data_IF_944461177958
#
_entry.id   IF_944461177958
#
_cell.length_a   1.000
_cell.length_b   1.000
_cell.length_c   1.000
_cell.angle_alpha   90.00
_cell.angle_beta   90.00
_cell.angle_gamma   90.00
#
_symmetry.space_group_name_H-M   'P 1'
#
loop_
_entity.id
_entity.type
_entity.pdbx_description
1 polymer ?
#
# COMPACT_ATOMS: atom_id res chain seq x y z
N UNK A 1 1.84 69.00 -18.34
CA UNK A 1 3.25 68.96 -18.86
C UNK A 1 4.16 68.93 -17.80
N UNK A 2 4.94 68.07 -16.31
CA UNK A 2 5.18 66.68 -16.84
C UNK A 2 5.27 65.80 -15.93
N UNK A 3 4.61 64.31 -16.60
CA UNK A 3 4.33 63.53 -15.62
C UNK A 3 5.86 62.22 -16.02
N UNK A 4 6.03 61.95 -15.11
CA UNK A 4 7.47 60.89 -14.94
C UNK A 4 6.66 59.49 -15.78
N UNK A 5 7.66 59.12 -16.59
CA UNK A 5 7.89 58.10 -17.67
C UNK A 5 7.92 56.63 -16.85
N UNK A 6 7.10 55.72 -17.11
CA UNK A 6 6.99 54.34 -16.12
C UNK A 6 8.90 53.95 -16.63
N UNK A 7 9.37 53.27 -15.62
CA UNK A 7 10.78 52.56 -15.72
C UNK A 7 9.95 50.63 -15.73
N UNK A 8 10.43 50.71 -17.19
CA UNK A 8 10.40 49.50 -17.27
C UNK A 8 10.94 48.26 -16.43
N UNK A 9 10.32 47.66 -15.42
CA UNK A 9 11.12 46.70 -14.88
C UNK A 9 11.14 45.56 -15.86
N UNK A 10 12.24 44.87 -16.67
CA UNK A 10 12.01 43.77 -17.37
C UNK A 10 11.86 42.50 -16.71
N UNK A 11 10.91 42.26 -16.67
CA UNK A 11 10.71 40.19 -16.27
C UNK A 11 11.65 39.87 -16.61
N UNK A 12 12.78 39.15 -15.76
CA UNK A 12 14.06 38.23 -16.39
C UNK A 12 13.16 36.70 -17.07
N UNK A 13 13.10 36.26 -17.90
CA UNK A 13 12.63 35.23 -18.29
C UNK A 13 13.06 33.92 -17.80
N UNK A 14 12.25 33.68 -17.47
CA UNK A 14 11.76 31.96 -16.90
C UNK A 14 12.94 31.42 -17.46
N UNK A 15 13.80 30.76 -15.70
CA UNK A 15 15.11 30.19 -15.56
C UNK A 15 14.48 28.69 -14.44
N UNK A 16 13.84 27.80 -14.96
CA UNK A 16 13.56 27.26 -14.02
C UNK A 16 13.80 25.52 -15.54
N UNK A 17 14.73 25.98 -15.92
CA UNK A 17 14.86 24.00 -16.45
C UNK A 17 14.86 23.16 -15.50
N UNK A 18 13.70 22.67 -15.33
CA UNK A 18 14.14 21.74 -14.09
C UNK A 18 14.93 20.87 -14.98
N UNK A 19 15.74 20.46 -14.01
CA UNK A 19 16.52 18.96 -14.93
C UNK A 19 15.78 18.11 -14.60
N UNK A 20 14.44 17.49 -15.02
CA UNK A 20 14.47 16.15 -14.97
C UNK A 20 15.55 15.12 -15.61
N UNK A 21 15.31 14.60 -14.84
CA UNK A 21 16.59 13.68 -15.44
C UNK A 21 15.89 12.26 -16.93
N UNK A 22 16.83 12.14 -17.57
CA UNK A 22 16.71 11.72 -18.61
C UNK A 22 15.04 10.54 -19.04
N UNK A 23 14.94 10.24 -17.92
CA UNK A 23 13.71 9.10 -17.48
C UNK A 23 12.41 8.90 -16.80
N UNK A 24 12.14 10.25 -17.04
CA UNK A 24 11.10 10.06 -15.83
C UNK A 24 9.52 9.32 -16.38
N UNK A 25 9.35 9.40 -17.64
CA UNK A 25 8.46 8.29 -17.88
C UNK A 25 8.79 6.43 -17.58
N UNK A 26 9.93 6.29 -17.40
CA UNK A 26 10.03 4.35 -17.09
C UNK A 26 10.26 4.52 -15.63
N UNK A 27 10.84 5.80 -14.86
CA UNK A 27 10.25 5.67 -13.31
C UNK A 27 9.20 5.19 -13.03
N UNK A 28 8.14 6.26 -13.62
CA UNK A 28 6.88 6.37 -13.42
C UNK A 28 5.77 4.90 -13.27
N UNK A 29 6.28 4.57 -14.74
CA UNK A 29 6.24 3.10 -15.13
C UNK A 29 6.21 2.03 -14.11
N UNK A 30 7.60 2.41 -13.84
CA UNK A 30 7.62 1.23 -12.85
C UNK A 30 7.24 1.22 -11.31
N UNK A 31 7.12 2.43 -10.65
CA UNK A 31 6.26 2.73 -9.72
C UNK A 31 4.95 2.22 -9.79
N UNK A 32 4.53 2.76 -10.85
CA UNK A 32 2.99 1.74 -11.39
C UNK A 32 2.93 0.34 -11.00
N UNK A 33 3.83 0.21 -11.48
CA UNK A 33 3.93 -1.58 -11.50
C UNK A 33 3.94 -2.18 -9.97
N UNK A 34 4.44 -1.36 -9.17
CA UNK A 34 5.10 -1.81 -7.96
C UNK A 34 4.14 -1.92 -7.07
N UNK A 35 3.16 -0.47 -8.04
CA UNK A 35 2.03 -0.03 -6.66
C UNK A 35 0.53 -1.49 -7.48
N UNK A 36 0.85 -1.56 -8.41
CA UNK A 36 -0.38 -2.33 -9.15
C UNK A 36 0.08 -3.99 -8.33
N UNK A 37 1.37 -4.88 -8.15
CA UNK A 37 1.59 -5.89 -7.51
C UNK A 37 1.26 -5.80 -5.67
N UNK A 38 1.56 -4.29 -5.42
CA UNK A 38 1.28 -4.38 -3.80
C UNK A 38 -0.16 -4.40 -4.03
N UNK A 39 -1.12 -3.70 -4.63
CA UNK A 39 -2.57 -3.81 -4.76
C UNK A 39 -3.13 -5.09 -4.80
N UNK A 40 -2.59 -5.90 -5.58
CA UNK A 40 -2.50 -7.15 -5.70
C UNK A 40 -2.61 -7.99 -4.48
N UNK A 41 -1.34 -8.01 -3.87
CA UNK A 41 -0.89 -8.51 -2.54
C UNK A 41 -1.99 -8.23 -1.43
N UNK A 42 -2.34 -7.09 -1.35
CA UNK A 42 -3.52 -6.68 -0.53
C UNK A 42 -4.35 -7.33 -0.44
N UNK A 43 -4.81 -7.08 -1.61
CA UNK A 43 -6.67 -8.43 -2.08
C UNK A 43 -6.44 -9.30 -2.01
N UNK A 44 -5.23 -9.89 -1.56
CA UNK A 44 -5.08 -11.76 -2.37
C UNK A 44 -5.07 -11.38 0.04
N UNK A 45 -4.32 -10.45 0.46
CA UNK A 45 -4.46 -10.74 2.10
C UNK A 45 -5.48 -10.69 2.52
N UNK A 46 -6.57 -9.79 2.19
CA UNK A 46 -8.19 -9.49 2.32
C UNK A 46 -8.30 -11.21 2.32
N UNK A 47 -8.48 -11.60 1.15
CA UNK A 47 -9.25 -12.41 1.21
C UNK A 47 -8.97 -13.93 2.02
N UNK A 48 -7.52 -14.19 1.85
CA UNK A 48 -6.75 -15.28 2.63
C UNK A 48 -7.23 -15.27 4.24
N UNK A 49 -6.91 -13.84 4.67
CA UNK A 49 -7.02 -13.73 6.12
C UNK A 49 -8.24 -13.80 6.52
N UNK A 50 -9.76 -13.78 6.01
CA UNK A 50 -11.09 -13.58 5.33
C UNK A 50 -11.37 -15.01 5.84
N UNK A 51 -10.67 -16.10 5.40
CA UNK A 51 -10.91 -17.65 5.29
C UNK A 51 -9.92 -17.84 6.24
N UNK A 52 -9.10 -17.79 7.18
CA UNK A 52 -8.87 -18.05 8.22
C UNK A 52 -9.63 -17.33 9.52
N UNK A 53 -9.80 -16.42 9.32
CA UNK A 53 -10.88 -15.93 10.17
C UNK A 53 -12.23 -16.85 10.16
N UNK A 54 -12.65 -17.38 9.35
CA UNK A 54 -13.82 -18.24 8.59
C UNK A 54 -13.73 -19.41 9.81
N UNK A 55 -12.82 -20.01 9.50
CA UNK A 55 -11.87 -21.46 10.49
C UNK A 55 -12.35 -21.08 12.11
N UNK A 56 -11.92 -19.98 12.58
CA UNK A 56 -12.00 -19.21 13.75
C UNK A 56 -13.58 -19.10 14.36
N UNK A 57 -14.15 -17.86 13.29
CA UNK A 57 -15.45 -17.44 14.17
C UNK A 57 -16.30 -18.59 13.47
N UNK A 58 -16.33 -19.05 12.62
CA UNK A 58 -17.20 -20.50 12.46
C UNK A 58 -18.46 -20.07 11.26
N UNK A 59 -18.40 -18.51 10.91
CA UNK A 59 -19.44 -18.23 10.34
C UNK A 59 -19.16 -17.05 9.00
N UNK A 60 -19.49 -17.02 7.74
CA UNK A 60 -18.97 -16.52 6.94
C UNK A 60 -19.50 -15.10 7.00
N UNK A 61 -20.54 -14.25 7.72
CA UNK A 61 -21.02 -13.14 8.10
C UNK A 61 -20.11 -12.50 9.05
N UNK A 62 -19.69 -13.47 9.94
CA UNK A 62 -18.78 -12.58 11.03
C UNK A 62 -17.22 -12.34 10.38
N UNK A 63 -17.14 -13.54 9.57
CA UNK A 63 -15.25 -13.02 8.84
C UNK A 63 -15.53 -12.11 7.94
N UNK A 64 -16.31 -11.70 6.85
CA UNK A 64 -16.56 -10.61 6.33
C UNK A 64 -16.66 -9.63 7.07
N UNK A 65 -17.29 -9.50 8.10
CA UNK A 65 -17.86 -8.13 8.43
C UNK A 65 -16.44 -7.52 8.89
N UNK A 66 -15.96 -8.76 10.22
CA UNK A 66 -14.34 -8.20 10.61
C UNK A 66 -13.30 -7.53 9.73
N UNK A 67 -13.34 -8.86 8.57
CA UNK A 67 -12.05 -8.34 7.56
C UNK A 67 -12.15 -6.92 6.73
N UNK A 68 -13.68 -6.94 6.38
CA UNK A 68 -14.13 -5.68 5.75
C UNK A 68 -13.74 -4.27 6.47
N UNK A 69 -13.98 -4.46 7.53
CA UNK A 69 -14.07 -3.29 8.79
C UNK A 69 -12.80 -3.39 9.31
N UNK A 70 -11.99 -3.83 9.35
CA UNK A 70 -10.53 -3.90 9.85
C UNK A 70 -9.75 -3.03 8.27
N UNK A 71 -10.14 -3.53 7.57
CA UNK A 71 -9.55 -3.13 6.15
C UNK A 71 -9.90 -1.83 5.37
N UNK A 72 -10.59 -1.45 6.12
CA UNK A 72 -11.60 -0.04 5.40
C UNK A 72 -11.24 0.50 6.42
N UNK A 73 -11.38 0.51 7.95
CA UNK A 73 -10.62 1.55 9.21
C UNK A 73 -9.14 1.63 8.91
N UNK A 74 -8.22 0.60 8.83
CA UNK A 74 -6.95 0.39 8.41
C UNK A 74 -6.61 1.15 7.39
N UNK A 75 -7.06 1.22 6.38
CA UNK A 75 -6.81 1.76 4.92
C UNK A 75 -7.07 3.42 5.19
N UNK A 76 -7.84 3.67 5.87
CA UNK A 76 -8.44 5.08 5.97
C UNK A 76 -7.65 5.74 7.17
N UNK A 77 -7.11 4.86 8.08
CA UNK A 77 -5.85 5.39 9.41
C UNK A 77 -4.80 5.04 8.39
N UNK A 78 -4.36 4.33 8.02
CA UNK A 78 -2.93 4.89 7.59
C UNK A 78 -3.04 5.61 6.15
N UNK A 79 -4.20 5.88 5.20
CA UNK A 79 -3.91 6.95 5.01
C UNK A 79 -4.07 8.39 5.07
N UNK A 80 -4.55 8.56 6.35
CA UNK A 80 -4.27 9.45 7.64
C UNK A 80 -2.64 9.76 7.91
N UNK A 81 -2.09 8.76 8.38
CA UNK A 81 -1.34 8.90 8.90
C UNK A 81 0.31 8.88 7.61
N UNK A 82 -0.29 7.91 6.60
CA UNK A 82 0.77 8.03 5.71
C UNK A 82 1.06 9.29 4.97
N UNK A 83 -0.47 10.06 5.15
CA UNK A 83 0.04 11.86 4.92
C UNK A 83 0.26 12.49 5.24
N UNK A 84 0.58 12.61 6.73
CA UNK A 84 0.89 13.27 7.68
C UNK A 84 2.51 12.89 7.69
N UNK A 85 2.59 11.50 7.88
CA UNK A 85 4.04 11.09 7.91
C UNK A 85 4.96 11.92 6.05
N UNK A 86 4.40 11.60 5.13
CA UNK A 86 5.14 12.36 3.95
C UNK A 86 5.39 14.05 4.36
N UNK A 87 4.48 14.84 5.05
CA UNK A 87 5.03 16.33 5.27
C UNK A 87 5.94 16.31 6.32
N UNK A 88 6.16 15.50 7.25
CA UNK A 88 7.37 15.69 8.48
C UNK A 88 8.68 14.61 7.78
N UNK A 89 8.93 13.73 6.30
CA UNK A 89 9.61 13.39 6.65
C UNK A 89 9.77 13.33 5.09
N UNK A 90 9.79 14.06 4.15
CA UNK A 90 9.52 14.65 2.91
C UNK A 90 10.90 13.78 1.77
N UNK A 91 12.01 13.35 2.36
CA UNK A 91 13.30 13.16 1.74
C UNK A 91 13.08 11.57 1.88
N UNK A 92 12.57 10.75 2.55
CA UNK A 92 12.67 9.26 2.76
C UNK A 92 11.38 8.56 2.36
N UNK A 93 10.62 8.95 1.49
CA UNK A 93 9.34 8.21 0.89
C UNK A 93 9.52 6.61 0.10
N UNK A 94 10.23 6.98 -0.12
CA UNK A 94 10.70 5.60 -1.28
C UNK A 94 11.52 4.66 -0.19
N UNK A 95 12.46 5.15 0.89
CA UNK A 95 12.54 4.19 2.20
C UNK A 95 11.93 3.73 3.14
N UNK A 96 10.67 4.54 3.00
CA UNK A 96 9.53 4.24 4.04
C UNK A 96 8.37 3.37 3.30
N UNK A 97 8.09 3.29 2.06
CA UNK A 97 7.38 2.32 1.43
C UNK A 97 8.25 0.91 1.46
N UNK A 98 9.61 1.08 1.32
CA UNK A 98 10.48 -0.07 0.94
C UNK A 98 10.07 -0.71 2.45
N UNK A 99 10.26 -0.40 3.58
CA UNK A 99 10.19 -0.29 4.79
C UNK A 99 8.59 -0.69 5.49
N UNK A 100 7.43 -0.35 4.21
CA UNK A 100 6.02 -0.88 4.85
C UNK A 100 5.64 -1.95 3.97
N UNK A 101 6.08 -2.30 2.67
CA UNK A 101 6.03 -3.52 1.82
C UNK A 101 6.90 -5.08 2.74
N UNK A 102 8.41 -4.24 3.00
CA UNK A 102 8.74 -5.44 3.70
C UNK A 102 8.18 -5.93 5.47
N UNK A 103 7.86 -4.48 6.25
CA UNK A 103 7.00 -5.34 7.55
C UNK A 103 5.82 -6.19 7.25
N UNK A 104 4.93 -5.68 5.62
CA UNK A 104 3.73 -6.52 5.46
C UNK A 104 4.31 -7.95 5.38
N UNK A 105 5.07 -7.68 4.28
CA UNK A 105 5.74 -9.09 3.87
C UNK A 105 6.13 -10.23 5.35
N UNK A 106 6.70 -9.45 6.50
CA UNK A 106 7.07 -9.70 7.66
C UNK A 106 5.80 -10.39 8.41
N UNK A 107 4.73 -9.86 8.67
CA UNK A 107 3.52 -9.82 9.10
C UNK A 107 3.09 -11.00 8.12
N UNK A 108 2.89 -10.82 7.37
CA UNK A 108 2.15 -12.38 6.11
C UNK A 108 2.74 -13.58 6.71
N UNK A 109 4.49 -13.66 6.77
CA UNK A 109 4.95 -14.80 7.01
C UNK A 109 4.38 -15.28 8.42
N UNK A 110 3.60 -14.57 9.30
CA UNK A 110 3.72 -15.13 11.04
C UNK A 110 2.32 -15.13 10.76
N UNK A 111 1.68 -14.63 10.10
CA UNK A 111 0.04 -14.03 9.86
C UNK A 111 -0.71 -15.92 10.22
N UNK A 112 -0.55 -16.90 9.56
CA UNK A 112 -1.07 -17.86 9.62
C UNK A 112 -1.16 -18.43 10.99
N UNK A 113 0.16 -18.54 11.52
CA UNK A 113 0.61 -19.17 13.27
C UNK A 113 -0.40 -18.04 14.43
N UNK A 114 -0.28 -16.57 13.76
CA UNK A 114 -0.48 -15.91 14.75
C UNK A 114 -2.20 -15.88 14.51
N UNK A 115 -2.74 -15.94 13.52
CA UNK A 115 -4.47 -16.00 13.31
C UNK A 115 -5.23 -17.57 13.80
N UNK A 116 -4.42 -19.11 13.83
CA UNK A 116 -4.73 -19.75 14.06
C UNK A 116 -4.38 -19.83 15.68
N UNK A 117 -3.65 -18.86 16.22
CA UNK A 117 -3.62 -18.99 17.73
C UNK A 117 -4.79 -18.33 18.31
N UNK A 118 -5.62 -17.46 17.73
CA UNK A 118 -6.86 -16.83 18.31
C UNK A 118 -7.86 -17.39 19.32
N UNK A 119 -8.04 -19.11 18.81
CA UNK A 119 -8.53 -19.71 19.57
C UNK A 119 -8.29 -20.31 21.27
N UNK A 120 -6.89 -20.12 21.40
CA UNK A 120 -6.31 -20.07 22.23
C UNK A 120 -5.77 -18.85 23.28
N UNK A 121 -6.24 -18.07 22.99
CA UNK A 121 -6.34 -16.40 23.54
C UNK A 121 -7.74 -16.14 23.84
N UNK A 122 -8.91 -16.73 23.08
CA UNK A 122 -9.90 -16.76 23.42
C UNK A 122 -10.53 -16.62 24.37
N UNK A 123 -9.65 -17.57 25.73
CA UNK A 123 -10.66 -17.37 27.12
C UNK A 123 -12.08 -17.67 26.83
N UNK A 124 -12.35 -19.04 26.92
CA UNK A 124 -13.72 -19.51 27.11
C UNK A 124 -14.69 -19.72 25.65
N UNK A 125 -13.93 -19.48 24.35
CA UNK A 125 -14.69 -19.66 23.15
C UNK A 125 -15.82 -18.17 23.07
N UNK A 126 -15.15 -17.55 23.78
CA UNK A 126 -16.27 -16.17 23.42
C UNK A 126 -16.08 -15.14 21.87
N UNK A 127 -16.98 -15.35 21.19
CA UNK A 127 -16.67 -14.84 20.15
C UNK A 127 -16.48 -13.43 19.67
N UNK A 128 -16.69 -12.80 20.61
CA UNK A 128 -16.46 -10.77 20.98
C UNK A 128 -15.23 -10.67 21.24
N UNK A 129 -14.82 -11.32 21.68
CA UNK A 129 -12.74 -11.23 22.34
C UNK A 129 -11.88 -11.95 21.30
N UNK A 130 -12.69 -12.99 20.13
CA UNK A 130 -12.04 -13.29 19.10
C UNK A 130 -12.08 -12.92 17.64
N UNK A 131 -13.23 -11.72 18.05
CA UNK A 131 -13.64 -10.64 17.03
C UNK A 131 -12.59 -9.55 17.18
N UNK A 132 -12.62 -9.02 18.59
CA UNK A 132 -11.81 -7.47 18.45
C UNK A 132 -10.30 -8.00 18.66
N UNK A 133 -9.49 -9.44 19.13
CA UNK A 133 -8.34 -9.76 19.10
C UNK A 133 -7.83 -9.77 17.33
N UNK A 134 -9.26 -10.68 16.56
CA UNK A 134 -8.91 -10.39 14.98
C UNK A 134 -8.52 -9.19 14.38
N UNK A 135 -9.60 -7.82 14.99
CA UNK A 135 -9.63 -6.37 14.92
C UNK A 135 -8.20 -5.93 15.03
N UNK A 136 -7.74 -6.10 16.45
CA UNK A 136 -6.46 -5.29 17.04
C UNK A 136 -4.90 -5.74 15.98
N UNK A 137 -4.97 -7.46 16.10
CA UNK A 137 -3.92 -7.80 14.82
C UNK A 137 -3.71 -7.63 13.60
N UNK A 138 -5.11 -7.79 12.80
CA UNK A 138 -4.98 -7.06 11.44
C UNK A 138 -5.07 -5.57 11.53
N UNK A 139 -5.39 -4.68 12.07
CA UNK A 139 -4.96 -3.52 11.52
C UNK A 139 -4.05 -3.19 11.82
N UNK A 140 -2.72 -3.40 12.25
CA UNK A 140 -1.65 -2.78 12.15
C UNK A 140 -0.97 -3.18 10.42
N UNK A 141 -1.22 -4.32 9.49
CA UNK A 141 -0.72 -4.70 8.38
C UNK A 141 -1.58 -3.85 7.60
N UNK A 142 -3.43 -3.46 8.18
CA UNK A 142 -3.82 -2.97 7.00
C UNK A 142 -3.47 -1.42 6.99
N UNK A 143 -3.40 -0.92 8.02
CA UNK A 143 -2.51 0.18 8.63
C UNK A 143 -1.55 0.92 7.62
N UNK A 144 -0.44 -0.47 7.74
CA UNK A 144 0.63 -0.14 7.06
C UNK A 144 0.20 -0.39 5.26
N UNK A 145 -0.14 -1.01 4.60
CA UNK A 145 -1.03 -0.89 3.58
C UNK A 145 -1.65 0.51 3.06
N UNK A 146 -2.54 1.07 3.75
CA UNK A 146 -3.13 2.17 4.06
C UNK A 146 -2.14 3.51 3.18
N UNK A 147 -0.92 3.42 3.99
CA UNK A 147 0.00 4.21 4.25
C UNK A 147 0.95 4.45 3.15
N UNK A 148 0.88 3.39 2.03
CA UNK A 148 1.85 2.96 0.85
C UNK A 148 0.97 4.33 -0.43
N UNK A 149 -0.63 4.46 -0.18
CA UNK A 149 -0.85 5.34 -1.10
C UNK A 149 -0.26 6.49 -1.29
N UNK A 150 -0.39 7.55 0.03
CA UNK A 150 -0.10 9.09 0.30
C UNK A 150 1.67 9.11 -0.17
N UNK A 151 2.15 8.18 0.16
CA UNK A 151 3.77 8.34 0.42
C UNK A 151 4.07 7.89 -1.45
N UNK A 152 3.08 7.26 -1.65
CA UNK A 152 3.66 6.78 -3.57
C UNK A 152 3.16 8.36 -4.16
N UNK A 153 2.37 8.56 -3.73
CA UNK A 153 1.48 10.21 -4.66
C UNK A 153 2.43 10.95 -4.48
N UNK A 154 2.45 11.14 -3.07
CA UNK A 154 3.65 12.71 -3.02
C UNK A 154 4.83 12.25 -3.63
N UNK A 155 5.85 11.33 -3.58
CA UNK A 155 6.73 10.85 -4.39
C UNK A 155 6.35 11.08 -6.11
N UNK A 156 5.09 10.22 -6.45
CA UNK A 156 5.22 10.72 -8.04
C UNK A 156 4.92 12.12 -8.32
N UNK A 157 4.37 12.69 -7.21
CA UNK A 157 3.92 14.32 -7.77
C UNK A 157 4.96 14.92 -7.77
N UNK A 158 6.44 14.65 -7.29
CA UNK A 158 7.51 15.29 -8.01
C UNK A 158 7.72 15.30 -9.53
N UNK A 159 7.49 14.16 -10.15
CA UNK A 159 7.55 14.38 -11.21
C UNK A 159 6.48 14.41 -12.69
N UNK A 160 5.04 14.68 -12.05
CA UNK A 160 4.18 15.48 -12.52
C UNK A 160 3.37 16.70 -11.98
N UNK A 161 3.76 17.88 -12.53
CA UNK A 161 3.20 18.82 -12.54
C UNK A 161 1.52 19.12 -11.85
N UNK A 162 0.72 17.87 -11.62
CA UNK A 162 -0.09 17.44 -11.15
C UNK A 162 -0.81 16.75 -10.28
N UNK A 163 -1.13 17.37 -9.41
CA UNK A 163 -1.15 16.23 -8.15
C UNK A 163 -2.54 15.26 -8.68
N UNK A 164 -3.54 15.86 -9.47
CA UNK A 164 -4.56 15.23 -9.88
C UNK A 164 -4.15 13.84 -10.27
N UNK A 165 -3.62 13.88 -11.50
CA UNK A 165 -3.07 13.38 -12.24
C UNK A 165 -2.07 12.02 -11.44
N UNK A 166 -1.27 12.30 -10.91
CA UNK A 166 -0.78 11.13 -9.97
C UNK A 166 -1.14 10.79 -9.10
N UNK A 167 -2.76 10.94 -8.25
CA UNK A 167 -4.21 10.32 -7.56
C UNK A 167 -4.41 9.23 -8.46
N UNK A 168 -5.06 10.07 -9.55
CA UNK A 168 -5.57 9.04 -10.54
C UNK A 168 -5.29 7.59 -11.17
N UNK A 169 -3.87 8.10 -11.72
CA UNK A 169 -2.34 7.14 -12.61
C UNK A 169 -2.55 5.98 -11.18
N UNK A 170 -2.02 6.53 -9.77
CA UNK A 170 -1.26 5.18 -8.69
C UNK A 170 -2.82 4.65 -8.73
N UNK A 171 -3.96 5.59 -8.35
CA UNK A 171 -5.03 4.54 -8.09
C UNK A 171 -5.95 3.69 -8.42
N UNK A 172 -5.76 3.79 -10.14
CA UNK A 172 -5.96 2.89 -11.17
C UNK A 172 -4.94 1.73 -11.42
N UNK A 173 -3.73 2.14 -11.01
CA UNK A 173 -2.72 1.12 -10.79
C UNK A 173 -3.02 -0.20 -9.71
N UNK A 174 -3.22 0.66 -8.55
CA UNK A 174 -3.68 0.20 -7.63
C UNK A 174 -5.00 -0.87 -7.45
N UNK A 175 -6.28 -0.16 -7.82
CA UNK A 175 -7.05 -0.74 -8.29
C UNK A 175 -7.31 -1.98 -9.31
N UNK A 176 -6.47 -1.73 -9.90
CA UNK A 176 -6.26 -2.65 -11.01
C UNK A 176 -5.53 -4.16 -10.81
N UNK A 177 -4.82 -3.46 -9.43
CA UNK A 177 -4.16 -4.75 -9.40
C UNK A 177 -4.74 -5.60 -7.82
N UNK A 178 -5.39 -4.70 -7.26
CA UNK A 178 -6.21 -5.90 -6.34
C UNK A 178 -7.45 -6.14 -7.24
N UNK A 179 -8.20 -5.89 -8.49
CA UNK A 179 -9.26 -6.90 -9.44
C UNK A 179 -8.28 -7.87 -9.42
N UNK A 180 -6.93 -7.85 -10.22
CA UNK A 180 -6.70 -8.89 -10.50
C UNK A 180 -5.79 -9.60 -9.41
N UNK A 181 -5.29 -9.23 -8.06
CA UNK A 181 -5.41 -10.40 -7.14
C UNK A 181 -6.35 -11.23 -6.37
N UNK A 182 -7.76 -10.06 -6.40
CA UNK A 182 -9.21 -10.94 -6.00
C UNK A 182 -9.45 -11.96 -7.07
N UNK A 183 -9.16 -11.55 -8.29
CA UNK A 183 -9.32 -12.88 -9.39
C UNK A 183 -8.49 -14.21 -9.15
N UNK A 184 -7.02 -13.83 -9.16
CA UNK A 184 -6.34 -14.56 -8.41
C UNK A 184 -6.77 -15.76 -6.90
N UNK A 185 -7.17 -15.06 -6.33
CA UNK A 185 -7.84 -15.42 -4.93
C UNK A 185 -8.86 -16.47 -4.74
N UNK A 186 -9.72 -15.62 -5.92
CA UNK A 186 -11.13 -16.88 -6.11
C UNK A 186 -11.23 -17.86 -7.10
N UNK A 187 -10.32 -17.47 -8.08
CA UNK A 187 -10.62 -18.43 -9.04
C UNK A 187 -9.00 -19.47 -9.90
N UNK A 188 -7.87 -18.66 -9.05
CA UNK A 188 -6.18 -19.39 -9.37
C UNK A 188 -6.34 -19.87 -7.77
N UNK A 189 -5.83 -19.33 -7.07
CA UNK A 189 -4.97 -19.68 -6.18
C UNK A 189 -5.24 -20.81 -5.19
N UNK A 190 -7.26 -20.40 -4.53
CA UNK A 190 -7.18 -21.16 -3.42
C UNK A 190 -7.95 -22.69 -4.22
N UNK A 191 -7.71 -23.15 -5.95
CA UNK A 191 -7.84 -23.74 -6.29
C UNK A 191 -6.77 -24.51 -6.26
N UNK A 192 -5.65 -24.35 -6.88
CA UNK A 192 -4.12 -25.08 -6.96
C UNK A 192 -3.51 -25.07 -5.73
N UNK A 193 -3.83 -23.91 -4.95
CA UNK A 193 -2.78 -24.36 -3.32
C UNK A 193 -3.31 -24.12 -2.15
N UNK A 194 -2.61 -24.77 -1.03
CA UNK A 194 -3.63 -24.45 0.47
C UNK A 194 -3.27 -22.87 0.93
N UNK A 195 -4.37 -22.85 1.34
CA UNK A 195 -4.44 -21.28 2.18
C UNK A 195 -3.01 -20.77 2.55
N UNK A 196 -2.31 -21.70 3.58
CA UNK A 196 -1.09 -21.17 4.01
C UNK A 196 -0.02 -20.76 2.85
N UNK A 197 0.06 -21.63 1.79
CA UNK A 197 0.83 -21.51 0.52
C UNK A 197 0.54 -20.34 -0.19
N UNK A 198 -1.03 -20.08 -0.06
CA UNK A 198 -1.48 -18.95 -1.06
C UNK A 198 -1.18 -17.26 -0.10
N UNK A 199 -1.29 -17.58 1.30
CA UNK A 199 -0.27 -16.43 2.06
C UNK A 199 0.97 -16.01 1.60
N UNK A 200 1.96 -16.97 1.64
CA UNK A 200 2.96 -17.48 1.05
C UNK A 200 3.35 -16.97 -0.54
N UNK A 201 2.77 -17.04 -1.19
CA UNK A 201 2.70 -16.23 -2.28
C UNK A 201 2.27 -14.57 -2.43
N UNK A 202 1.13 -13.91 -1.19
CA UNK A 202 1.16 -12.97 -1.40
C UNK A 202 2.71 -12.30 -0.46
N UNK A 203 2.93 -12.99 0.40
CA UNK A 203 4.06 -12.69 0.78
C UNK A 203 5.47 -12.43 0.00
N UNK A 204 5.79 -12.77 -0.97
CA UNK A 204 6.17 -13.09 -2.10
C UNK A 204 6.44 -12.23 -2.82
N UNK A 205 5.03 -11.83 -2.97
CA UNK A 205 4.64 -10.62 -4.04
C UNK A 205 5.32 -9.44 -3.14
N UNK A 206 5.19 -8.98 -1.54
CA UNK A 206 5.40 -7.53 -1.11
C UNK A 206 7.22 -7.93 -1.14
N UNK A 207 8.11 -9.28 -0.94
CA UNK A 207 9.00 -9.16 -0.90
C UNK A 207 9.75 -8.39 -1.96
N UNK A 208 9.13 -9.13 -3.33
CA UNK A 208 9.53 -9.07 -4.84
C UNK A 208 9.58 -7.62 -4.75
N UNK A 209 8.25 -6.71 -4.06
CA UNK A 209 8.39 -5.37 -4.28
C UNK A 209 9.02 -4.72 -3.73
N UNK A 210 9.71 -5.27 -2.38
CA UNK A 210 10.49 -4.52 -1.52
C UNK A 210 11.70 -4.51 -2.38
N UNK A 211 12.25 -5.95 -2.81
CA UNK A 211 14.02 -5.93 -3.29
C UNK A 211 13.22 -5.18 -4.68
N UNK A 212 12.58 -5.34 -5.42
CA UNK A 212 12.68 -4.06 -6.77
C UNK A 212 12.89 -2.64 -6.27
N UNK A 213 11.98 -2.43 -5.23
CA UNK A 213 12.39 -0.90 -4.13
C UNK A 213 13.33 -0.27 -4.32
N UNK A 214 14.26 -1.79 -3.65
CA UNK A 214 15.68 -1.12 -3.01
C UNK A 214 16.48 -1.02 -3.77
N UNK A 215 16.80 -2.26 -5.50
CA UNK A 215 16.96 -1.97 -6.65
C UNK A 215 16.93 -0.74 -6.77
N UNK A 216 16.00 -0.27 -7.50
CA UNK A 216 15.50 1.26 -7.38
C UNK A 216 16.40 2.62 -6.84
N UNK A 217 16.01 2.42 -5.52
CA UNK A 217 17.04 2.68 -4.72
C UNK A 217 18.57 3.41 -5.09
N UNK A 218 18.94 1.86 -4.95
CA UNK A 218 20.34 1.69 -5.31
C UNK A 218 20.80 2.85 -6.62
N UNK A 219 19.85 2.28 -7.55
CA UNK A 219 20.22 2.84 -9.27
C UNK A 219 20.05 4.91 -9.26
N UNK A 220 19.34 5.17 -8.19
CA UNK A 220 19.29 6.81 -7.81
C UNK A 220 20.44 6.91 -7.26
N UNK A 221 21.08 6.71 -6.44
CA UNK A 221 22.71 6.89 -5.87
C UNK A 221 23.39 6.71 -7.02
N UNK A 222 23.79 5.76 -7.59
CA UNK A 222 24.98 5.52 -8.09
C UNK A 222 24.43 6.69 -9.63
#
# INVERSE_FOLDING_TARGET
>A
RTENPCVGGSIPPSATTSNFPPNTRKTLSILYFFFFISGASALLYQLFWQRMLFNQLGTDLASIIVIVSVFMFGLGLGALAGGKFTEFFPHHLIISYLVIELSIALFGIFSPNIIASLDSFSFSNNIFITIILSFLILIFPTTLMGATFPILVRYVDHFNTHIGRSVGELYFANTLGGAFGAYLAGFVLLYVMELSSAIYFSVFLNLLVAILTLIFLKKQKS
#
